data_IF_882014120819
#
_entry.id   IF_882014120819
#
_cell.length_a   1.000
_cell.length_b   1.000
_cell.length_c   1.000
_cell.angle_alpha   90.00
_cell.angle_beta   90.00
_cell.angle_gamma   90.00
#
_symmetry.space_group_name_H-M   'P 1'
#
loop_
_entity.id
_entity.type
_entity.pdbx_description
1 polymer ?
#
# COMPACT_ATOMS: atom_id res chain seq x y z
N UNK A 1 17.54 -3.03 -2.53
CA UNK A 1 18.93 -3.15 -3.19
C UNK A 1 19.33 -4.38 -2.61
N UNK A 2 19.57 -5.22 -3.44
CA UNK A 2 19.78 -6.43 -3.18
C UNK A 2 21.26 -7.21 -1.93
N UNK A 3 21.89 -6.22 -2.52
CA UNK A 3 23.28 -6.66 -1.71
C UNK A 3 24.41 -5.49 -1.76
N UNK A 4 24.41 -5.45 -0.74
CA UNK A 4 25.38 -3.64 -0.21
C UNK A 4 26.70 -3.82 -0.81
N UNK A 5 27.06 -5.13 -0.48
CA UNK A 5 28.52 -5.62 -0.69
C UNK A 5 28.53 -5.58 -2.13
N UNK A 6 28.02 -5.70 -2.95
CA UNK A 6 28.19 -5.73 -4.52
C UNK A 6 28.60 -4.12 -5.18
N UNK A 7 28.15 -2.99 -4.83
CA UNK A 7 28.46 -1.65 -4.83
C UNK A 7 29.63 -1.70 -4.87
N UNK A 8 30.39 -2.22 -3.40
CA UNK A 8 31.78 -2.55 -3.31
C UNK A 8 32.64 -2.76 -4.99
N UNK A 9 32.38 -3.25 -5.68
CA UNK A 9 33.20 -4.26 -6.57
C UNK A 9 32.75 -3.81 -8.18
N UNK A 10 31.78 -2.90 -8.08
CA UNK A 10 31.31 -2.16 -9.27
C UNK A 10 32.80 -1.18 -9.46
N UNK A 11 32.99 -1.09 -10.95
CA UNK A 11 34.08 -0.53 -11.86
C UNK A 11 33.49 0.48 -12.67
N UNK A 12 33.98 1.67 -13.11
CA UNK A 12 33.59 2.59 -14.56
C UNK A 12 32.37 2.92 -14.38
N UNK A 13 31.93 3.33 -13.25
CA UNK A 13 30.52 3.92 -12.75
C UNK A 13 30.78 5.51 -13.59
N UNK A 14 29.95 5.84 -14.18
CA UNK A 14 29.28 7.18 -14.98
C UNK A 14 28.28 7.62 -14.01
N UNK A 15 27.23 7.05 -13.70
CA UNK A 15 26.16 7.62 -13.70
C UNK A 15 24.79 6.70 -12.88
N UNK A 16 24.38 6.94 -11.63
CA UNK A 16 23.47 6.53 -11.11
C UNK A 16 21.69 6.72 -11.08
N UNK A 17 21.29 6.12 -10.86
CA UNK A 17 19.56 6.32 -10.55
C UNK A 17 19.09 5.57 -9.24
N UNK A 18 18.85 6.49 -8.43
CA UNK A 18 18.52 5.46 -7.13
C UNK A 18 16.66 6.14 -7.06
N UNK A 19 15.87 5.08 -7.55
CA UNK A 19 14.47 5.06 -7.74
C UNK A 19 14.45 4.79 -5.92
N UNK A 20 12.88 5.54 -5.60
CA UNK A 20 12.95 5.58 -4.21
C UNK A 20 14.43 5.62 -2.90
N UNK A 21 15.33 6.59 -3.33
CA UNK A 21 15.88 6.60 -2.67
C UNK A 21 15.79 7.40 -0.84
N UNK A 22 14.82 7.40 -0.64
CA UNK A 22 14.00 7.47 0.28
C UNK A 22 14.29 5.89 1.45
N UNK A 23 14.32 4.80 0.69
CA UNK A 23 14.41 3.12 1.39
C UNK A 23 15.49 2.88 1.35
N UNK A 24 16.64 3.79 0.70
CA UNK A 24 18.26 3.66 1.25
C UNK A 24 18.85 4.10 2.28
N UNK A 25 19.91 3.50 2.44
CA UNK A 25 20.51 4.63 4.11
C UNK A 25 21.60 5.56 3.46
N UNK A 26 22.24 6.32 4.22
CA UNK A 26 23.04 7.70 3.83
C UNK A 26 23.95 6.70 3.57
N UNK A 27 24.74 6.22 4.21
CA UNK A 27 26.41 5.18 3.82
C UNK A 27 25.92 4.67 2.68
N UNK A 28 24.94 4.17 1.92
CA UNK A 28 24.30 3.14 0.71
C UNK A 28 25.20 5.02 -1.07
N UNK A 29 24.26 6.05 -0.33
CA UNK A 29 24.37 7.24 -1.29
C UNK A 29 26.02 7.67 -0.90
N UNK A 30 26.41 7.82 -0.04
CA UNK A 30 27.68 8.45 0.23
C UNK A 30 28.83 7.06 -0.71
N UNK A 31 28.52 5.57 -0.23
CA UNK A 31 29.62 4.98 -1.28
C UNK A 31 29.09 5.08 -2.88
N UNK A 32 28.25 5.08 -3.06
CA UNK A 32 27.95 5.86 -4.59
C UNK A 32 28.69 6.71 -5.05
N UNK A 33 28.60 7.55 -4.11
CA UNK A 33 29.01 9.21 -4.29
C UNK A 33 30.49 8.85 -4.80
N UNK A 34 31.34 8.27 -3.84
CA UNK A 34 32.43 7.84 -3.52
C UNK A 34 33.32 7.22 -5.28
N UNK A 35 32.18 6.92 -5.76
CA UNK A 35 32.18 5.66 -6.41
C UNK A 35 31.72 6.24 -8.21
N UNK A 36 31.40 7.21 -8.52
CA UNK A 36 31.61 8.08 -9.24
C UNK A 36 32.53 8.53 -10.17
N UNK A 37 32.88 8.19 -10.46
CA UNK A 37 34.36 8.67 -10.79
C UNK A 37 35.01 8.23 -12.14
N UNK A 38 34.55 7.66 -12.79
CA UNK A 38 35.07 6.94 -14.40
C UNK A 38 35.46 8.39 -15.10
N UNK A 39 37.14 8.01 -15.45
CA UNK A 39 37.50 9.32 -15.78
C UNK A 39 37.11 9.71 -17.63
N UNK A 40 36.56 8.49 -18.33
CA UNK A 40 35.99 8.93 -19.83
C UNK A 40 34.74 9.41 -19.71
N UNK A 41 33.88 9.72 -18.59
CA UNK A 41 32.73 10.62 -18.19
C UNK A 41 33.26 11.57 -17.25
N UNK A 42 33.27 13.21 -17.93
CA UNK A 42 33.41 13.83 -17.87
C UNK A 42 31.76 14.68 -16.93
N UNK A 43 31.27 14.60 -17.28
CA UNK A 43 30.14 14.91 -16.72
C UNK A 43 28.68 13.45 -15.94
N UNK A 44 29.28 13.45 -14.63
CA UNK A 44 28.75 12.19 -13.81
C UNK A 44 27.71 12.62 -13.22
N UNK A 45 26.47 12.04 -12.88
CA UNK A 45 24.90 12.01 -12.38
C UNK A 45 25.00 11.41 -11.46
N UNK A 46 23.99 11.89 -10.41
CA UNK A 46 23.78 10.53 -9.66
C UNK A 46 22.39 11.31 -9.43
N UNK A 47 20.85 10.34 -10.08
CA UNK A 47 19.87 11.07 -9.86
C UNK A 47 19.29 10.15 -8.37
N UNK A 48 18.55 11.34 -7.91
CA UNK A 48 17.87 10.39 -6.54
C UNK A 48 16.48 11.17 -6.43
N UNK A 49 15.41 10.19 -6.89
CA UNK A 49 14.02 9.94 -6.88
C UNK A 49 13.09 9.69 -5.23
N UNK A 50 12.57 10.15 -5.16
CA UNK A 50 11.69 9.66 -3.96
C UNK A 50 10.35 10.34 -3.28
N UNK A 51 9.49 10.06 -2.97
CA UNK A 51 8.55 10.78 -2.06
C UNK A 51 8.91 11.07 -0.87
N UNK A 52 8.55 12.44 -0.40
CA UNK A 52 9.01 12.83 0.88
C UNK A 52 8.43 11.34 2.05
N UNK A 53 9.00 11.42 2.91
CA UNK A 53 8.72 10.51 4.09
C UNK A 53 9.19 11.60 5.57
N UNK A 54 9.26 10.54 6.46
CA UNK A 54 9.65 11.39 7.99
C UNK A 54 10.71 12.21 7.39
N UNK A 55 10.82 13.09 8.29
CA UNK A 55 11.72 14.12 8.95
C UNK A 55 13.20 13.63 9.13
N UNK A 56 13.31 12.07 9.61
CA UNK A 56 14.20 11.32 9.86
C UNK A 56 14.97 11.05 8.63
N UNK A 57 14.50 11.00 7.51
CA UNK A 57 15.06 9.80 6.74
C UNK A 57 15.71 11.32 6.16
N UNK A 58 17.13 10.03 5.72
CA UNK A 58 18.59 10.67 4.99
C UNK A 58 18.20 12.09 4.23
N UNK A 59 17.42 11.70 3.30
CA UNK A 59 17.14 12.36 2.11
C UNK A 59 16.90 13.81 2.55
N UNK A 60 15.49 13.99 3.86
CA UNK A 60 15.32 15.24 4.21
C UNK A 60 16.44 15.80 5.11
N UNK A 61 17.20 14.68 5.73
CA UNK A 61 18.25 15.48 6.38
C UNK A 61 19.91 16.30 5.46
N UNK A 62 19.37 15.29 4.18
CA UNK A 62 20.44 15.96 3.64
C UNK A 62 20.30 16.96 2.41
N UNK A 63 19.19 17.29 2.32
CA UNK A 63 18.65 18.37 1.11
C UNK A 63 18.28 18.93 1.65
N UNK A 64 16.89 18.97 2.65
CA UNK A 64 15.45 19.58 3.16
C UNK A 64 15.36 19.86 4.55
N UNK A 65 16.55 19.92 5.45
CA UNK A 65 16.42 20.13 6.85
C UNK A 65 16.94 21.76 6.82
N UNK A 66 16.39 22.53 7.24
CA UNK A 66 16.47 24.04 7.51
C UNK A 66 18.08 24.35 8.10
N UNK A 67 18.75 23.73 8.53
CA UNK A 67 19.89 23.35 9.28
C UNK A 67 21.14 23.24 8.30
N UNK A 68 20.69 22.39 7.09
CA UNK A 68 21.89 21.88 5.75
C UNK A 68 21.83 23.23 4.66
N UNK A 69 23.11 23.48 4.28
CA UNK A 69 23.50 24.51 3.17
C UNK A 69 23.68 23.41 2.07
N UNK A 70 22.51 23.25 1.01
CA UNK A 70 22.74 22.71 -0.17
C UNK A 70 23.49 23.94 -1.21
N UNK A 71 25.06 22.87 -1.74
CA UNK A 71 26.11 23.81 -2.67
C UNK A 71 24.83 23.75 -4.22
N UNK A 72 24.33 24.64 -4.56
CA UNK A 72 23.10 24.26 -5.36
C UNK A 72 24.33 24.54 -7.25
N UNK A 73 25.68 24.98 -6.93
CA UNK A 73 26.27 24.43 -7.90
C UNK A 73 27.00 23.03 -8.29
N UNK A 74 25.86 22.47 -7.36
CA UNK A 74 26.53 20.45 -7.34
C UNK A 74 25.38 19.81 -7.32
N UNK A 75 24.40 20.31 -6.99
CA UNK A 75 22.96 19.78 -6.50
C UNK A 75 21.53 20.65 -7.11
N UNK A 76 20.60 20.12 -7.87
CA UNK A 76 19.67 20.43 -8.09
C UNK A 76 18.68 19.96 -7.49
N UNK A 77 17.51 20.48 -7.26
CA UNK A 77 16.60 20.11 -6.57
C UNK A 77 14.95 20.37 -7.01
N UNK A 78 14.44 19.41 -7.66
CA UNK A 78 13.08 19.47 -8.48
C UNK A 78 12.11 18.94 -8.03
N UNK A 79 11.08 19.60 -7.45
CA UNK A 79 10.03 19.16 -6.77
C UNK A 79 8.83 19.17 -7.65
N UNK A 80 8.01 18.01 -7.85
CA UNK A 80 6.68 17.79 -8.89
C UNK A 80 5.92 17.06 -7.80
N UNK A 81 4.11 17.83 -8.66
CA UNK A 81 3.28 17.19 -7.81
C UNK A 81 1.99 16.53 -8.74
N UNK A 82 0.96 16.17 -8.11
CA UNK A 82 -0.06 15.66 -9.29
C UNK A 82 -0.64 16.67 -10.73
N UNK A 83 -0.10 17.84 -10.00
CA UNK A 83 -0.59 19.26 -10.83
C UNK A 83 0.17 19.00 -12.09
N UNK A 84 1.79 18.54 -11.79
CA UNK A 84 2.54 18.72 -12.65
C UNK A 84 2.28 17.61 -14.24
N UNK A 85 1.17 16.52 -13.69
CA UNK A 85 1.29 15.14 -14.64
C UNK A 85 0.18 15.60 -15.21
N UNK A 86 0.65 15.96 -16.79
CA UNK A 86 -0.64 16.06 -17.68
C UNK A 86 -1.37 14.67 -18.55
N UNK A 87 -0.86 13.54 -18.18
CA UNK A 87 -1.50 12.39 -18.34
C UNK A 87 -2.33 12.06 -17.60
N UNK A 88 -2.92 12.57 -16.66
CA UNK A 88 -3.82 12.21 -15.26
C UNK A 88 -5.40 12.65 -15.83
N UNK A 89 -6.22 11.39 -15.71
CA UNK A 89 -7.68 12.08 -16.42
C UNK A 89 -8.48 12.92 -15.07
N UNK A 90 -9.62 13.24 -15.32
CA UNK A 90 -10.22 13.87 -14.40
C UNK A 90 -10.81 12.93 -13.01
N UNK A 91 -10.83 11.69 -12.99
CA UNK A 91 -11.38 10.77 -12.46
C UNK A 91 -10.14 10.56 -11.68
N UNK A 92 -8.91 9.94 -11.72
CA UNK A 92 -7.89 9.81 -11.41
C UNK A 92 -7.35 11.44 -10.03
N UNK A 93 -7.67 12.59 -11.10
CA UNK A 93 -7.82 13.90 -10.29
C UNK A 93 -8.51 14.43 -8.63
N UNK A 94 -9.40 13.55 -9.16
CA UNK A 94 -10.71 12.93 -8.09
C UNK A 94 -10.17 12.51 -7.04
N UNK A 95 -9.86 10.97 -7.16
CA UNK A 95 -9.49 10.17 -6.60
C UNK A 95 -8.48 10.85 -5.35
N UNK A 96 -7.38 11.66 -6.12
CA UNK A 96 -6.13 11.97 -5.85
C UNK A 96 -6.54 13.47 -4.56
N UNK A 97 -7.86 14.18 -5.13
CA UNK A 97 -8.18 15.65 -4.36
C UNK A 97 -8.97 14.89 -3.24
N UNK A 98 -9.89 14.15 -3.31
CA UNK A 98 -10.85 12.99 -2.05
C UNK A 98 -9.43 12.68 -1.30
N UNK A 99 -8.45 12.29 -0.77
CA UNK A 99 -7.72 11.96 -0.09
C UNK A 99 -7.57 13.72 0.91
N UNK A 100 -7.66 14.45 0.86
CA UNK A 100 -7.57 16.11 1.43
C UNK A 100 -8.53 15.52 2.35
N UNK A 101 -9.63 14.93 2.00
CA UNK A 101 -10.66 14.82 3.39
C UNK A 101 -10.50 13.60 3.78
N UNK A 102 -10.41 12.29 3.17
CA UNK A 102 -10.12 11.38 4.08
C UNK A 102 -8.77 10.68 4.47
N UNK A 103 -8.00 11.40 4.19
CA UNK A 103 -6.49 11.16 5.14
C UNK A 103 -5.33 12.89 4.57
N UNK A 104 -5.97 13.94 5.65
CA UNK A 104 -5.00 14.93 5.10
C UNK A 104 -3.72 15.00 5.36
N UNK A 105 -3.11 14.00 5.83
CA UNK A 105 -1.73 13.88 6.30
C UNK A 105 -1.25 13.13 5.19
N UNK A 106 -1.73 12.34 4.63
CA UNK A 106 -1.47 11.59 3.75
C UNK A 106 -1.41 11.90 2.12
N UNK A 107 -2.40 13.08 1.91
CA UNK A 107 -2.65 14.20 0.98
C UNK A 107 -1.05 15.05 1.04
N UNK A 108 -1.07 15.70 1.87
CA UNK A 108 0.54 16.49 1.96
C UNK A 108 1.17 15.79 1.16
N UNK A 109 2.01 14.55 1.92
CA UNK A 109 2.89 14.08 2.06
C UNK A 109 2.87 13.79 0.51
N UNK A 110 1.66 12.76 -0.05
CA UNK A 110 2.76 11.90 -1.25
C UNK A 110 1.63 12.66 -2.74
N UNK A 111 1.02 13.67 -2.10
CA UNK A 111 0.17 14.47 -3.74
C UNK A 111 0.87 15.35 -3.58
N UNK A 112 1.02 16.25 -2.26
CA UNK A 112 1.95 17.66 -2.36
C UNK A 112 3.37 17.98 -2.39
N UNK A 113 3.71 16.84 -2.34
CA UNK A 113 5.19 16.50 -2.14
C UNK A 113 5.78 17.29 -0.63
N UNK A 114 5.11 17.27 0.36
CA UNK A 114 5.36 18.32 1.79
C UNK A 114 6.06 17.41 2.60
N UNK A 115 7.34 17.88 3.49
CA UNK A 115 7.28 17.20 4.39
C UNK A 115 6.87 17.42 5.76
N UNK A 116 5.33 16.47 5.85
CA UNK A 116 4.78 16.51 6.74
C UNK A 116 5.00 15.16 7.61
N UNK A 117 4.39 15.09 9.37
CA UNK A 117 4.35 14.11 10.40
C UNK A 117 2.68 13.22 9.40
N UNK A 118 3.07 12.01 9.22
CA UNK A 118 1.78 11.13 9.44
C UNK A 118 0.84 11.49 10.55
N UNK A 119 -0.20 11.42 10.31
CA UNK A 119 -0.97 10.67 11.41
C UNK A 119 -1.43 9.81 12.07
N UNK A 120 -1.27 9.72 13.66
CA UNK A 120 -1.30 8.53 14.50
C UNK A 120 -1.80 7.47 13.68
N UNK A 121 -3.22 7.51 13.20
CA UNK A 121 -4.23 6.86 12.82
C UNK A 121 -4.09 6.35 11.42
N UNK A 122 -4.21 5.21 10.51
CA UNK A 122 -3.41 4.74 8.88
C UNK A 122 -4.71 5.14 8.38
N UNK A 123 -6.19 4.98 9.28
CA UNK A 123 -7.73 5.69 8.81
C UNK A 123 -8.15 6.46 9.86
N UNK A 124 -8.46 7.84 9.19
CA UNK A 124 -8.23 8.58 10.69
C UNK A 124 -10.06 9.22 10.34
N UNK A 125 -10.32 9.14 9.29
CA UNK A 125 -11.92 9.38 9.23
C UNK A 125 -12.84 7.83 8.52
N UNK A 126 -13.58 7.64 9.17
CA UNK A 126 -14.44 6.88 8.36
C UNK A 126 -16.12 6.68 9.29
N UNK A 127 -17.04 6.37 8.84
CA UNK A 127 -18.39 6.57 8.90
C UNK A 127 -18.96 4.86 9.86
N UNK A 128 -19.66 5.19 10.80
CA UNK A 128 -20.84 4.29 11.09
C UNK A 128 -22.37 3.91 10.81
N UNK A 129 -22.64 3.20 10.45
CA UNK A 129 -24.12 3.12 10.45
C UNK A 129 -24.53 1.80 9.87
N UNK A 130 -25.82 1.21 10.10
CA UNK A 130 -26.75 0.54 9.54
C UNK A 130 -26.24 0.16 8.27
N UNK A 131 -25.90 -0.37 7.20
CA UNK A 131 -26.15 -0.98 6.07
C UNK A 131 -27.31 -1.29 5.62
N UNK A 132 -28.03 -1.01 4.53
CA UNK A 132 -29.09 -1.81 3.95
C UNK A 132 -28.43 -2.63 2.75
N UNK A 133 -28.62 -4.01 2.38
CA UNK A 133 -27.82 -5.06 1.56
C UNK A 133 -29.06 -4.39 0.37
N UNK A 134 -30.09 -4.42 0.07
CA UNK A 134 -31.54 -4.06 -0.50
C UNK A 134 -30.97 -2.38 -1.07
N UNK A 135 -30.06 -1.55 -0.48
CA UNK A 135 -30.09 -0.20 -1.30
C UNK A 135 -28.83 0.15 -2.09
N UNK A 136 -27.89 -1.68 -1.48
CA UNK A 136 -26.83 -1.44 -2.11
C UNK A 136 -26.42 -2.53 -3.21
N UNK A 137 -27.45 -2.79 -3.40
CA UNK A 137 -27.64 -4.28 -4.49
C UNK A 137 -26.79 -4.19 -6.05
N UNK A 138 -26.47 -3.13 -6.27
CA UNK A 138 -26.46 -2.56 -7.45
C UNK A 138 -25.06 -2.35 -7.78
N UNK A 139 -24.15 -1.82 -6.26
CA UNK A 139 -22.59 -2.34 -6.35
C UNK A 139 -22.07 -3.48 -6.08
N UNK A 140 -20.74 -3.43 -7.06
CA UNK A 140 -19.73 -4.64 -6.78
C UNK A 140 -19.79 -4.97 -5.73
N UNK A 141 -19.75 -6.57 -5.33
CA UNK A 141 -19.87 -7.17 -3.97
C UNK A 141 -18.00 -7.75 -4.23
N UNK A 142 -16.95 -7.55 -2.96
CA UNK A 142 -15.74 -8.29 -3.07
C UNK A 142 -15.64 -8.74 -1.87
N UNK A 143 -15.10 -9.87 -1.88
CA UNK A 143 -14.90 -10.89 -1.03
C UNK A 143 -13.23 -10.96 -0.46
N UNK A 144 -13.13 -11.22 0.82
CA UNK A 144 -11.55 -11.32 1.52
C UNK A 144 -11.22 -11.90 2.17
N UNK A 145 -10.16 -12.66 2.89
CA UNK A 145 -10.01 -13.54 3.93
C UNK A 145 -8.72 -13.62 4.12
N UNK A 146 -8.46 -12.96 5.25
CA UNK A 146 -7.03 -13.56 6.11
C UNK A 146 -7.08 -14.84 7.23
N UNK A 147 -6.19 -15.41 6.94
CA UNK A 147 -5.51 -16.61 7.89
C UNK A 147 -5.38 -16.45 9.24
N UNK A 148 -5.87 -17.02 10.11
CA UNK A 148 -5.54 -16.72 11.54
C UNK A 148 -5.72 -18.29 12.52
N UNK A 149 -5.21 -18.83 13.24
CA UNK A 149 -4.93 -19.56 14.13
C UNK A 149 -5.53 -19.59 15.62
N UNK A 150 -3.90 -19.53 16.24
CA UNK A 150 -3.81 -19.36 17.78
C UNK A 150 -3.79 -17.85 18.18
N UNK A 151 -2.67 -17.08 17.87
CA UNK A 151 -2.64 -15.63 18.09
C UNK A 151 -3.83 -14.88 17.46
N UNK A 152 -3.77 -15.05 15.69
CA UNK A 152 -4.66 -14.47 15.21
C UNK A 152 -6.03 -14.83 14.81
N UNK A 153 -6.76 -14.58 14.51
CA UNK A 153 -8.29 -14.71 14.22
C UNK A 153 -8.52 -15.47 12.50
N UNK A 154 -9.26 -15.87 12.04
CA UNK A 154 -9.39 -16.01 10.53
C UNK A 154 -10.43 -15.07 10.73
N UNK A 155 -10.21 -14.34 9.50
CA UNK A 155 -11.03 -12.96 9.29
C UNK A 155 -11.58 -13.13 7.62
N UNK A 156 -12.33 -12.74 7.65
CA UNK A 156 -13.74 -13.46 6.45
C UNK A 156 -14.44 -11.32 6.23
N UNK A 157 -14.19 -10.95 4.57
CA UNK A 157 -14.92 -9.98 4.91
C UNK A 157 -15.66 -9.94 3.71
N UNK A 158 -17.15 -9.05 3.64
CA UNK A 158 -18.17 -8.65 2.68
C UNK A 158 -17.51 -7.27 2.19
N UNK A 159 -16.79 -6.73 1.18
CA UNK A 159 -17.05 -5.14 0.97
C UNK A 159 -18.10 -4.79 -0.32
N UNK A 160 -18.47 -3.65 -0.57
CA UNK A 160 -18.88 -3.37 -1.66
C UNK A 160 -18.37 -2.17 -1.96
N UNK A 161 -18.36 -1.91 -3.23
CA UNK A 161 -17.20 -0.60 -3.61
C UNK A 161 -17.99 -0.03 -4.41
N UNK A 162 -18.79 1.91 -4.38
CA UNK A 162 -18.70 3.02 -5.62
C UNK A 162 -17.55 3.26 -5.98
N UNK A 163 -17.18 3.31 -7.01
CA UNK A 163 -16.14 3.32 -8.11
C UNK A 163 -16.40 5.23 -8.09
N UNK A 164 -17.79 5.47 -8.64
CA UNK A 164 -17.68 6.58 -8.89
C UNK A 164 -17.92 7.92 -7.83
N UNK A 165 -18.30 7.07 -6.84
CA UNK A 165 -18.52 8.13 -5.45
C UNK A 165 -17.39 8.05 -3.98
N UNK A 166 -16.08 7.23 -4.67
CA UNK A 166 -14.71 6.95 -4.05
C UNK A 166 -15.83 6.14 -2.66
N UNK A 167 -16.42 5.02 -2.25
CA UNK A 167 -17.14 4.76 -1.66
C UNK A 167 -16.48 3.52 -1.23
N UNK A 168 -16.56 2.63 0.37
CA UNK A 168 -16.01 1.35 0.81
C UNK A 168 -17.02 1.32 1.82
N UNK A 169 -18.00 0.05 1.48
CA UNK A 169 -18.71 -0.40 2.35
C UNK A 169 -18.41 -1.67 2.93
N UNK A 170 -18.40 -1.49 4.50
CA UNK A 170 -17.82 -2.97 5.07
C UNK A 170 -19.44 -3.26 5.61
N UNK A 171 -19.39 -4.42 4.46
CA UNK A 171 -21.24 -4.96 4.67
C UNK A 171 -21.65 -6.14 5.86
N UNK A 172 -20.54 -6.89 5.84
CA UNK A 172 -20.15 -7.81 7.01
C UNK A 172 -18.83 -8.70 7.25
N UNK A 173 -18.96 -8.69 8.65
CA UNK A 173 -17.80 -9.45 8.49
C UNK A 173 -17.45 -10.65 9.07
N UNK A 174 -16.70 -11.83 9.56
CA UNK A 174 -16.82 -12.85 10.36
C UNK A 174 -15.21 -13.22 10.47
N UNK A 175 -14.59 -12.96 12.16
CA UNK A 175 -13.91 -13.47 12.81
C UNK A 175 -14.12 -14.36 14.39
N UNK A 176 -13.25 -15.33 13.85
CA UNK A 176 -13.26 -15.83 14.81
C UNK A 176 -11.55 -17.09 14.60
N UNK A 177 -11.07 -17.35 15.68
CA UNK A 177 -9.90 -18.11 16.88
C UNK A 177 -10.11 -19.83 16.00
N UNK A 178 -9.36 -20.23 16.10
CA UNK A 178 -8.77 -21.78 15.75
C UNK A 178 -9.67 -22.65 14.98
N UNK A 179 -9.98 -21.63 14.25
CA UNK A 179 -10.89 -22.18 12.79
C UNK A 179 -9.74 -23.31 12.23
N UNK A 180 -10.40 -24.62 11.32
CA UNK A 180 -9.63 -25.62 10.81
C UNK A 180 -10.02 -25.39 9.49
N UNK A 181 -9.27 -25.87 8.33
CA UNK A 181 -9.81 -25.09 6.84
C UNK A 181 -11.25 -25.63 6.80
N UNK A 182 -11.61 -27.18 7.50
CA UNK A 182 -12.99 -27.43 6.74
C UNK A 182 -14.22 -26.32 7.64
N UNK A 183 -14.03 -26.10 8.66
CA UNK A 183 -14.51 -24.92 9.53
C UNK A 183 -15.11 -23.50 9.03
N UNK A 184 -13.62 -23.39 7.92
CA UNK A 184 -13.99 -22.00 7.62
C UNK A 184 -14.82 -22.57 6.22
N UNK A 185 -14.16 -23.65 4.94
CA UNK A 185 -15.54 -23.73 4.29
C UNK A 185 -16.74 -24.16 4.54
N UNK A 186 -17.42 -24.49 5.36
CA UNK A 186 -18.70 -24.88 5.56
C UNK A 186 -19.27 -23.02 6.38
N UNK A 187 -18.23 -22.59 7.12
CA UNK A 187 -18.83 -21.18 7.25
C UNK A 187 -19.34 -20.34 5.97
N UNK A 188 -18.31 -20.18 5.38
CA UNK A 188 -18.47 -19.32 3.86
C UNK A 188 -19.64 -20.44 3.37
N UNK A 189 -19.59 -21.14 3.37
CA UNK A 189 -21.58 -22.05 2.79
C UNK A 189 -22.17 -21.50 3.81
N UNK A 190 -22.44 -21.70 4.95
CA UNK A 190 -23.75 -21.34 5.51
C UNK A 190 -24.05 -19.69 5.87
N UNK A 191 -23.15 -18.78 5.21
CA UNK A 191 -22.90 -17.46 4.73
C UNK A 191 -23.51 -17.30 3.50
N UNK A 192 -23.86 -18.05 2.67
CA UNK A 192 -24.16 -18.55 1.21
C UNK A 192 -23.21 -18.25 -0.13
N UNK A 193 -21.91 -17.69 0.52
CA UNK A 193 -20.60 -16.95 -0.11
C UNK A 193 -20.20 -18.20 -1.15
N UNK A 194 -20.69 -19.46 -0.93
CA UNK A 194 -19.71 -20.08 -1.82
C UNK A 194 -19.78 -20.37 -3.17
N UNK A 195 -20.62 -19.33 -4.17
CA UNK A 195 -20.49 -19.54 -5.19
C UNK A 195 -19.73 -17.81 -5.76
N UNK A 196 -18.85 -17.25 -4.83
CA UNK A 196 -18.10 -15.77 -4.63
C UNK A 196 -16.60 -15.96 -4.70
N UNK A 197 -15.90 -14.86 -5.55
CA UNK A 197 -14.68 -15.22 -5.79
C UNK A 197 -14.02 -14.33 -3.99
N UNK A 198 -13.70 -15.39 -3.50
CA UNK A 198 -12.67 -14.94 -2.58
C UNK A 198 -11.18 -14.61 -2.43
N UNK A 199 -10.68 -13.51 -2.27
CA UNK A 199 -9.23 -13.39 -2.49
C UNK A 199 -8.62 -13.54 -1.10
N UNK A 200 -7.68 -14.71 -0.58
CA UNK A 200 -6.99 -15.11 0.51
C UNK A 200 -5.53 -14.60 0.52
N UNK A 201 -5.42 -14.53 1.62
CA UNK A 201 -4.00 -13.76 1.85
C UNK A 201 -3.09 -15.65 1.51
N UNK A 202 -1.82 -15.38 0.70
CA UNK A 202 -1.05 -16.22 -0.66
C UNK A 202 -0.12 -16.75 0.38
N UNK A 203 0.10 -16.64 1.82
CA UNK A 203 1.33 -16.82 2.96
C UNK A 203 0.86 -18.06 3.17
N UNK A 204 -0.66 -19.00 2.50
CA UNK A 204 -1.13 -20.01 3.18
C UNK A 204 -1.51 -20.78 1.59
N UNK A 205 -1.00 -21.39 1.24
CA UNK A 205 -1.09 -21.94 -0.09
C UNK A 205 -2.01 -23.52 0.19
N UNK A 206 -1.54 -23.70 1.33
CA UNK A 206 -2.31 -24.70 1.64
C UNK A 206 -3.36 -24.99 2.00
N UNK A 207 -3.93 -23.75 2.90
CA UNK A 207 -4.82 -23.84 3.26
C UNK A 207 -5.95 -23.82 2.17
N UNK A 208 -5.57 -22.67 1.04
CA UNK A 208 -6.29 -22.47 -0.29
C UNK A 208 -6.70 -23.47 -0.90
N UNK A 209 -5.90 -24.56 -0.99
CA UNK A 209 -5.84 -25.70 -1.37
C UNK A 209 -7.42 -26.75 -1.06
N UNK A 210 -7.32 -27.19 0.16
CA UNK A 210 -7.62 -27.76 1.00
C UNK A 210 -9.50 -26.74 1.24
N UNK A 211 -9.52 -25.94 1.20
CA UNK A 211 -10.82 -25.08 1.53
C UNK A 211 -11.39 -24.98 0.26
N UNK A 212 -10.13 -25.16 -0.94
CA UNK A 212 -11.21 -25.33 -2.56
C UNK A 212 -11.96 -26.57 -2.59
N UNK A 213 -10.90 -27.54 -1.99
CA UNK A 213 -11.47 -29.06 -2.33
C UNK A 213 -12.17 -29.16 -1.12
N UNK A 214 -12.92 -28.28 -0.33
CA UNK A 214 -14.35 -28.66 0.19
C UNK A 214 -14.82 -27.76 -0.21
N UNK A 215 -15.19 -27.34 -1.34
CA UNK A 215 -16.20 -26.68 -2.27
C UNK A 215 -16.41 -24.94 -1.91
N UNK A 216 -15.69 -24.61 -1.69
CA UNK A 216 -15.23 -23.38 -2.28
C UNK A 216 -14.58 -23.20 -3.52
N UNK A 217 -14.52 -23.44 -4.98
CA UNK A 217 -14.25 -23.99 -5.83
C UNK A 217 -13.40 -22.34 -5.89
N UNK A 218 -13.62 -21.12 -6.28
CA UNK A 218 -13.38 -19.94 -6.71
C UNK A 218 -12.79 -18.81 -5.29
N UNK A 219 -12.27 -20.35 -4.02
CA UNK A 219 -10.82 -19.17 -3.70
C UNK A 219 -9.50 -19.35 -4.54
N UNK A 220 -8.83 -18.13 -4.58
CA UNK A 220 -7.84 -18.00 -4.54
C UNK A 220 -6.96 -16.96 -4.12
N UNK A 221 -4.93 -17.16 -4.09
CA UNK A 221 -4.32 -16.24 -3.45
C UNK A 221 -4.21 -14.91 -3.75
N UNK A 222 -4.15 -13.72 -3.47
CA UNK A 222 -4.08 -12.50 -3.39
C UNK A 222 -2.78 -12.63 -4.29
N UNK A 223 -2.54 -11.93 -4.86
CA UNK A 223 -1.53 -11.37 -5.66
C UNK A 223 -0.25 -10.40 -4.23
N UNK A 224 0.77 -11.21 -4.51
CA UNK A 224 2.11 -10.34 -3.68
C UNK A 224 2.85 -9.83 -4.36
N UNK A 225 3.18 -8.74 -4.29
CA UNK A 225 4.25 -7.57 -4.80
C UNK A 225 5.29 -6.76 -3.23
N UNK A 226 6.54 -6.49 -3.84
CA UNK A 226 7.08 -5.91 -2.90
C UNK A 226 6.39 -4.83 -2.43
N UNK A 227 6.01 -4.10 -1.30
CA UNK A 227 5.53 -3.24 -0.70
C UNK A 227 3.70 -3.42 -1.20
N UNK A 228 3.12 -4.53 -1.14
CA UNK A 228 1.60 -4.48 -1.31
C UNK A 228 0.63 -4.08 -0.11
N UNK A 229 1.23 -4.34 1.15
CA UNK A 229 0.68 -3.73 2.51
C UNK A 229 0.02 -1.66 2.17
N UNK A 230 1.43 -1.55 2.03
CA UNK A 230 1.50 0.17 1.98
C UNK A 230 0.31 0.61 0.49
N UNK A 231 0.84 -0.40 -0.56
CA UNK A 231 0.33 -0.46 -1.63
C UNK A 231 -1.32 -0.24 -1.76
N UNK A 232 -1.88 -0.94 -0.51
CA UNK A 232 -2.98 -1.58 -0.40
C UNK A 232 -4.09 -0.62 0.08
N UNK A 233 -2.89 0.04 1.80
CA UNK A 233 -3.37 0.61 2.34
C UNK A 233 -3.82 1.95 1.47
N UNK A 234 -2.93 2.59 0.37
CA UNK A 234 -3.18 3.77 0.03
C UNK A 234 -3.75 3.56 -0.85
N UNK A 235 -4.06 2.67 -1.36
CA UNK A 235 -5.78 2.32 -2.03
C UNK A 235 -7.12 2.16 -1.47
N UNK A 236 -7.12 1.61 -0.29
CA UNK A 236 -7.88 1.77 0.68
C UNK A 236 -8.58 3.55 1.10
N UNK A 237 -7.63 4.30 1.30
CA UNK A 237 -7.33 5.33 1.81
C UNK A 237 -8.07 6.60 0.61
N UNK A 238 -7.86 6.08 -0.49
CA UNK A 238 -8.86 6.58 -1.63
C UNK A 238 -10.14 6.80 -1.28
N UNK A 239 -10.70 6.11 -0.30
CA UNK A 239 -12.13 5.54 -0.19
C UNK A 239 -12.41 6.29 1.10
N UNK A 240 -13.81 6.51 1.10
CA UNK A 240 -14.53 7.16 2.34
C UNK A 240 -15.00 5.73 3.08
N UNK A 241 -14.66 5.27 4.17
CA UNK A 241 -14.91 4.01 4.43
C UNK A 241 -16.51 4.29 5.28
N UNK A 242 -17.23 3.59 4.98
CA UNK A 242 -18.71 3.34 5.75
C UNK A 242 -18.97 1.98 5.83
N UNK A 243 -18.67 1.71 7.77
CA UNK A 243 -19.17 1.00 7.77
C UNK A 243 -20.08 -0.09 8.74
N UNK A 244 -20.81 -0.96 8.40
CA UNK A 244 -21.75 -1.31 8.84
C UNK A 244 -21.53 -1.66 10.61
N UNK A 245 -22.65 -1.12 11.45
CA UNK A 245 -22.46 -0.89 12.72
C UNK A 245 -22.19 -2.53 13.61
N UNK A 246 -22.56 -3.08 12.74
CA UNK A 246 -22.24 -5.01 13.38
C UNK A 246 -20.87 -5.71 12.65
N UNK A 247 -19.82 -4.59 12.60
CA UNK A 247 -18.79 -4.78 11.93
C UNK A 247 -18.14 -4.38 13.51
N UNK A 248 -18.10 -4.92 14.46
CA UNK A 248 -17.00 -4.82 15.16
C UNK A 248 -15.74 -4.78 15.55
N UNK A 249 -15.36 -6.00 14.66
CA UNK A 249 -14.14 -6.11 14.90
C UNK A 249 -13.58 -5.20 13.65
N UNK A 250 -13.40 -5.17 12.66
CA UNK A 250 -13.32 -3.65 12.02
C UNK A 250 -13.27 -2.51 12.33
N UNK A 251 -14.40 -2.06 13.33
CA UNK A 251 -14.16 -0.89 13.94
C UNK A 251 -13.24 -0.94 15.20
N UNK A 252 -12.94 -2.00 15.56
CA UNK A 252 -11.89 -2.36 16.54
C UNK A 252 -10.80 -1.84 15.85
N UNK A 253 -10.17 -2.50 14.64
CA UNK A 253 -9.03 -2.58 13.86
C UNK A 253 -8.89 -0.82 13.12
N UNK A 254 -10.04 0.06 12.31
CA UNK A 254 -9.70 1.18 12.21
C UNK A 254 -9.57 1.81 13.40
N UNK A 255 -10.28 1.82 14.86
CA UNK A 255 -10.18 2.82 15.82
C UNK A 255 -8.39 2.92 16.59
N UNK A 256 -7.60 1.24 16.09
CA UNK A 256 -6.33 1.50 17.14
C UNK A 256 -5.10 1.05 15.42
N UNK A 257 -5.61 0.87 14.07
CA UNK A 257 -4.45 0.82 13.17
C UNK A 257 -3.93 2.09 13.21
N UNK A 258 -2.38 1.87 13.53
CA UNK A 258 -1.75 2.78 13.46
C UNK A 258 -0.56 3.25 12.82
N UNK A 259 0.64 3.99 12.45
CA UNK A 259 1.78 4.20 12.23
C UNK A 259 2.59 3.59 13.03
N UNK A 260 3.69 2.77 12.71
CA UNK A 260 4.73 2.97 14.31
C UNK A 260 5.54 3.96 14.36
N UNK A 261 5.71 4.68 15.75
CA UNK A 261 5.98 5.64 16.26
C UNK A 261 7.56 5.49 16.61
N UNK A 262 8.55 6.67 16.24
CA UNK A 262 9.77 6.24 16.26
C UNK A 262 10.32 6.53 17.99
N UNK A 263 10.63 5.44 18.51
CA UNK A 263 10.87 5.99 20.04
C UNK A 263 12.38 7.33 20.61
N UNK A 264 13.04 7.82 19.70
CA UNK A 264 14.03 9.03 19.66
C UNK A 264 12.94 10.18 19.67
N UNK A 265 12.33 10.35 19.03
CA UNK A 265 11.82 11.64 18.50
C UNK A 265 10.50 11.59 18.55
N UNK A 266 9.48 10.56 18.87
CA UNK A 266 8.39 10.10 18.66
C UNK A 266 7.40 10.82 17.42
N UNK A 267 7.91 10.81 16.23
CA UNK A 267 7.68 11.15 14.88
C UNK A 267 7.31 9.82 14.55
N UNK A 268 6.20 9.41 13.46
CA UNK A 268 4.95 8.71 12.83
C UNK A 268 6.16 8.77 11.89
N UNK A 269 6.46 6.94 11.46
CA UNK A 269 7.02 5.91 9.91
C UNK A 269 5.82 6.08 9.38
N UNK A 270 6.53 5.35 7.86
CA UNK A 270 5.59 4.82 7.26
C UNK A 270 5.05 3.90 7.25
N UNK A 271 5.63 3.10 7.86
CA UNK A 271 5.20 2.17 8.37
C UNK A 271 4.07 1.27 8.90
N UNK A 272 2.65 0.75 9.12
CA UNK A 272 1.56 0.83 9.98
C UNK A 272 2.69 -0.54 10.89
N UNK A 273 1.87 -0.75 12.45
CA UNK A 273 2.10 -1.34 13.79
C UNK A 273 1.62 -2.84 12.70
N UNK A 274 1.95 -3.61 13.62
CA UNK A 274 2.08 -5.61 13.13
C UNK A 274 0.94 -5.82 14.43
N UNK A 275 -0.19 -5.05 14.47
CA UNK A 275 -1.15 -5.47 15.28
C UNK A 275 -2.47 -4.40 14.95
N UNK A 276 -3.73 -4.93 14.72
CA UNK A 276 -5.01 -4.38 14.40
C UNK A 276 -5.23 -4.47 12.97
N UNK A 277 -4.60 -5.57 12.23
CA UNK A 277 -4.35 -5.56 10.48
C UNK A 277 -5.42 -6.72 10.21
N UNK A 278 -5.89 -7.65 10.95
CA UNK A 278 -6.57 -8.72 10.30
C UNK A 278 -7.85 -8.14 9.31
N UNK A 279 -9.01 -7.67 10.05
CA UNK A 279 -10.17 -7.38 8.86
C UNK A 279 -9.21 -6.71 7.82
N UNK A 280 -8.80 -5.31 8.21
CA UNK A 280 -8.34 -4.37 7.50
C UNK A 280 -7.11 -5.00 6.08
N UNK A 281 -6.27 -5.93 6.57
CA UNK A 281 -5.67 -7.20 5.10
C UNK A 281 -6.73 -7.86 4.72
N UNK A 282 -7.51 -8.60 5.51
CA UNK A 282 -8.82 -9.26 4.76
C UNK A 282 -9.52 -8.15 3.62
N UNK A 283 -9.80 -7.02 3.76
CA UNK A 283 -10.40 -6.10 3.31
C UNK A 283 -9.66 -5.61 1.66
N UNK A 284 -8.22 -5.67 2.42
CA UNK A 284 -7.23 -5.20 1.18
C UNK A 284 -6.85 -6.43 0.53
N UNK A 285 -7.27 -7.54 0.73
CA UNK A 285 -7.49 -8.81 0.15
C UNK A 285 -8.66 -8.58 -1.19
N UNK A 286 -9.51 -8.37 -0.52
CA UNK A 286 -10.80 -8.08 -1.32
C UNK A 286 -10.72 -7.06 -2.46
N UNK A 287 -10.13 -6.09 -2.27
CA UNK A 287 -9.94 -5.34 -3.12
C UNK A 287 -8.63 -5.35 -4.36
N UNK A 288 -7.95 -6.58 -4.11
CA UNK A 288 -6.83 -6.38 -4.98
C UNK A 288 -7.03 -6.70 -6.44
N UNK A 289 -8.59 -7.23 -7.21
CA UNK A 289 -9.06 -7.02 -8.47
C UNK A 289 -9.09 -5.55 -9.03
N UNK A 290 -9.09 -4.50 -8.14
CA UNK A 290 -9.41 -3.31 -8.55
C UNK A 290 -8.72 -2.13 -8.05
N UNK A 291 -7.23 -2.78 -7.07
CA UNK A 291 -6.24 -2.25 -6.98
C UNK A 291 -5.13 -2.52 -7.98
N UNK A 292 -5.53 -1.86 -8.95
CA UNK A 292 -4.59 -1.96 -10.78
C UNK A 292 -3.60 -3.32 -10.54
N UNK A 293 -3.58 -4.44 -10.11
CA UNK A 293 -3.01 -5.59 -10.02
C UNK A 293 -3.07 -6.31 -11.06
N UNK A 294 -4.05 -5.82 -12.40
CA UNK A 294 -4.70 -6.59 -13.67
C UNK A 294 -3.13 -6.86 -14.28
N UNK A 295 -3.11 -7.84 -14.51
CA UNK A 295 -1.73 -8.07 -15.33
C UNK A 295 -1.51 -7.64 -16.60
N UNK A 296 -0.49 -6.31 -16.44
CA UNK A 296 0.03 -5.87 -17.68
C UNK A 296 -0.06 -7.03 -19.09
N UNK A 297 -1.02 -6.50 -19.93
CA UNK A 297 -0.37 -7.48 -21.39
C UNK A 297 0.57 -6.49 -21.47
N UNK A 298 2.00 -7.06 -21.69
CA UNK A 298 3.08 -6.87 -22.30
C UNK A 298 2.78 -6.87 -23.95
N UNK A 299 2.75 -5.96 -24.64
CA UNK A 299 2.95 -6.05 -26.47
C UNK A 299 4.65 -5.98 -26.51
N UNK A 300 4.92 -7.24 -27.24
CA UNK A 300 6.17 -6.91 -27.48
C UNK A 300 6.44 -5.97 -28.84
N UNK A 301 6.91 -4.82 -28.96
CA UNK A 301 7.37 -4.55 -30.13
C UNK A 301 8.91 -4.85 -30.72
N UNK A 302 8.97 -5.38 -31.42
CA UNK A 302 9.87 -5.67 -32.14
C UNK A 302 10.65 -4.94 -32.68
N UNK A 303 11.78 -4.03 -32.56
CA UNK A 303 12.27 -3.07 -32.94
C UNK A 303 12.52 -3.04 -34.37
N UNK A 304 12.18 -2.02 -35.32
CA UNK A 304 12.10 -1.77 -36.69
C UNK A 304 13.10 -0.96 -37.07
N UNK A 305 14.76 -0.61 -36.71
CA UNK A 305 15.54 -0.01 -37.54
C UNK A 305 16.54 -0.74 -37.86
N UNK A 306 16.75 -1.13 -38.94
CA UNK A 306 18.22 -1.59 -39.87
C UNK A 306 19.22 -0.45 -39.96
#
# INVERSE_FOLDING_TARGET
MDDPEKIKSIKGLSDVVMEEASEFTQDDFTQLTLRLREPKHKKRQLFCMFNPVSKLNWTYKQWFDPAVTVDTSRVAIHQSTYKDNHFLDADNIRTIENLKRTNPAYYKIYTLGEFATLDKLVFPDFSKRRLSVEKLSDLPSYFGMDFGYTNDETAFMHVKVDQDNHVLYVMEEYAKHGMLNDDIARMIKQMGYSKEIITADAAEPKSIAEIKRDGITRIRPAKKGKDSIIQGIAFMQQYHLVVDDRCVKTIEELENYTYKKDKQNGEYTNEPVDAYNHEIDAIRYALNEINGMGTPKATILKNIYI
#
